data_IF_718404382454
#
_entry.id   IF_718404382454
#
_cell.length_a   1.000
_cell.length_b   1.000
_cell.length_c   1.000
_cell.angle_alpha   90.00
_cell.angle_beta   90.00
_cell.angle_gamma   90.00
#
_symmetry.space_group_name_H-M   'P 1'
#
loop_
_entity.id
_entity.type
_entity.pdbx_description
1 polymer ?
#
# COMPACT_ATOMS: atom_id res chain seq x y z
N UNK A 1 13.82 2.88 -6.51
CA UNK A 1 14.03 2.26 -5.25
C UNK A 1 14.56 4.16 -3.87
N UNK A 2 14.00 4.15 -3.15
CA UNK A 2 14.28 4.71 -1.81
C UNK A 2 15.46 4.04 -1.05
N UNK A 3 17.07 4.78 -0.71
CA UNK A 3 17.61 4.33 -0.06
C UNK A 3 17.37 3.96 1.36
N UNK A 4 17.82 2.77 1.60
CA UNK A 4 17.11 1.42 2.80
C UNK A 4 17.63 1.96 3.86
N UNK A 5 18.46 2.95 3.58
CA UNK A 5 19.19 3.99 4.76
C UNK A 5 18.24 5.00 5.77
N UNK A 6 17.36 5.48 5.03
CA UNK A 6 16.73 6.64 5.83
C UNK A 6 16.35 6.41 6.60
N UNK A 7 16.39 7.26 8.02
CA UNK A 7 15.39 7.10 9.28
C UNK A 7 14.26 8.08 8.71
N UNK A 8 13.30 7.64 9.55
CA UNK A 8 11.53 8.60 9.51
C UNK A 8 11.09 9.55 9.46
N UNK A 9 11.87 10.29 8.21
CA UNK A 9 11.59 11.68 7.41
C UNK A 9 10.92 11.55 6.16
N UNK A 10 10.03 10.95 6.04
CA UNK A 10 8.87 10.47 4.87
C UNK A 10 7.94 10.11 5.33
N UNK A 11 6.62 10.66 4.51
CA UNK A 11 5.21 10.52 4.23
C UNK A 11 5.18 9.31 3.49
N UNK A 12 4.84 7.60 3.85
CA UNK A 12 4.63 7.20 2.58
C UNK A 12 3.09 7.33 2.30
N UNK A 13 2.83 7.68 0.91
CA UNK A 13 1.30 7.67 0.32
C UNK A 13 0.91 6.62 -0.23
N UNK A 14 -0.05 6.09 -0.06
CA UNK A 14 -0.41 4.57 -0.93
C UNK A 14 -1.76 4.76 -1.62
N UNK A 15 -1.60 4.66 -3.09
CA UNK A 15 -2.85 4.90 -3.77
C UNK A 15 -3.03 3.13 -4.46
N UNK A 16 -4.43 2.53 -4.85
CA UNK A 16 -4.83 1.36 -4.64
C UNK A 16 -4.78 0.47 -3.44
N UNK A 17 -5.78 -0.76 -3.81
CA UNK A 17 -5.83 -1.69 -2.87
C UNK A 17 -4.41 -2.28 -2.95
N UNK A 18 -3.82 -3.19 -2.20
CA UNK A 18 -2.71 -5.05 -2.32
C UNK A 18 -3.02 -6.15 -2.65
N UNK A 19 -2.77 -6.36 -3.72
CA UNK A 19 -3.09 -7.91 -4.23
C UNK A 19 -2.06 -8.60 -3.29
N UNK A 20 -2.23 -9.45 -2.56
CA UNK A 20 -1.63 -10.40 -1.78
C UNK A 20 -1.73 -12.10 -2.53
N UNK A 21 -2.63 -12.55 -3.44
CA UNK A 21 -2.30 -13.52 -3.92
C UNK A 21 -0.96 -13.89 -4.84
N UNK A 22 -0.62 -15.32 -4.77
CA UNK A 22 0.93 -15.12 -5.56
C UNK A 22 1.93 -14.66 -5.23
N UNK A 23 1.38 -14.34 -3.58
CA UNK A 23 3.02 -13.61 -3.25
C UNK A 23 3.22 -12.36 -4.09
N UNK A 24 2.00 -11.46 -4.32
CA UNK A 24 2.48 -10.15 -4.47
C UNK A 24 2.33 -10.20 -6.23
N UNK A 25 2.22 -11.20 -6.84
CA UNK A 25 2.55 -11.19 -8.16
C UNK A 25 1.60 -10.13 -8.96
N UNK A 26 0.32 -10.05 -8.51
CA UNK A 26 -0.55 -9.24 -9.57
C UNK A 26 0.00 -7.59 -9.48
N UNK A 27 1.00 -7.53 -9.02
CA UNK A 27 1.19 -6.06 -8.85
C UNK A 27 2.91 -5.70 -8.06
N UNK A 28 3.45 -5.39 -9.91
CA UNK A 28 4.78 -5.14 -9.36
C UNK A 28 5.32 -3.59 -9.59
N UNK A 29 6.21 -3.40 -8.85
CA UNK A 29 6.51 -1.56 -8.61
C UNK A 29 7.85 -1.37 -9.72
N UNK A 30 8.23 -2.54 -9.77
CA UNK A 30 9.90 -2.51 -10.59
C UNK A 30 10.48 -3.94 -10.49
N UNK A 31 12.31 -3.88 -10.65
CA UNK A 31 13.33 -4.39 -10.29
C UNK A 31 14.74 -4.19 -9.65
N UNK A 32 14.86 -5.05 -8.41
CA UNK A 32 16.37 -4.86 -8.10
C UNK A 32 16.90 -5.78 -8.52
N UNK A 33 18.28 -6.03 -9.02
CA UNK A 33 19.13 -7.06 -9.01
C UNK A 33 18.34 -8.19 -9.68
N UNK A 34 17.96 -7.92 -10.64
CA UNK A 34 17.13 -9.11 -11.42
C UNK A 34 15.94 -9.92 -10.81
N UNK A 35 16.06 -8.99 -9.63
CA UNK A 35 14.42 -9.79 -8.75
C UNK A 35 13.50 -8.73 -9.02
N UNK A 36 12.23 -9.36 -9.78
CA UNK A 36 10.93 -8.72 -9.15
C UNK A 36 10.52 -7.55 -7.72
N UNK A 37 10.19 -6.64 -7.82
CA UNK A 37 9.80 -6.32 -6.70
C UNK A 37 8.28 -6.08 -7.03
N UNK A 38 7.20 -6.68 -6.09
CA UNK A 38 6.04 -6.48 -5.80
C UNK A 38 5.66 -5.32 -4.86
N UNK A 39 4.34 -4.89 -4.97
CA UNK A 39 4.26 -3.76 -4.32
C UNK A 39 4.03 -4.03 -2.60
N UNK A 40 3.48 -5.51 -2.60
CA UNK A 40 3.54 -6.12 -1.57
C UNK A 40 4.77 -6.08 -0.01
N UNK A 41 5.97 -6.21 -1.40
CA UNK A 41 6.85 -6.76 -0.47
C UNK A 41 7.38 -4.87 -0.22
N UNK A 42 7.25 -4.40 -1.47
CA UNK A 42 7.61 -2.54 -1.36
C UNK A 42 6.98 -1.83 0.28
N UNK A 43 5.76 -2.23 -0.07
CA UNK A 43 5.04 -1.59 0.99
C UNK A 43 5.34 -2.18 2.18
N UNK A 44 5.68 -3.25 2.55
CA UNK A 44 6.28 -3.77 3.84
C UNK A 44 7.03 -3.15 4.32
N UNK A 45 8.32 -2.54 3.29
CA UNK A 45 9.98 -2.19 3.59
C UNK A 45 9.48 -0.66 3.93
N UNK A 46 8.55 -0.11 3.18
CA UNK A 46 8.59 1.26 3.45
C UNK A 46 7.65 1.56 4.38
N UNK A 47 6.82 0.81 4.78
CA UNK A 47 6.15 1.00 6.31
C UNK A 47 6.68 1.04 7.09
N UNK A 48 7.51 0.52 7.59
CA UNK A 48 8.51 -0.31 8.83
C UNK A 48 9.14 1.24 9.22
N UNK A 49 9.85 1.77 8.20
CA UNK A 49 10.50 3.13 8.30
C UNK A 49 9.60 4.11 8.15
N UNK A 50 8.86 4.60 7.18
CA UNK A 50 7.57 5.91 7.28
C UNK A 50 7.71 5.98 8.47
N UNK A 51 6.98 7.61 8.87
CA UNK A 51 6.70 8.62 9.73
C UNK A 51 5.38 8.56 10.06
N UNK A 52 4.55 8.47 8.89
CA UNK A 52 3.34 7.92 8.52
C UNK A 52 3.00 7.95 7.54
N UNK A 53 1.64 6.60 7.33
CA UNK A 53 1.28 6.56 6.32
C UNK A 53 0.45 7.07 5.89
N UNK A 54 -0.19 7.36 4.50
CA UNK A 54 -1.71 8.21 3.98
C UNK A 54 -1.90 7.08 3.00
N UNK A 55 -3.35 6.32 3.17
CA UNK A 55 -4.31 5.57 2.30
C UNK A 55 -4.88 6.52 1.76
N UNK A 56 -4.87 6.61 0.60
CA UNK A 56 -5.06 7.83 -0.91
C UNK A 56 -6.26 7.03 -1.31
N UNK A 57 -7.68 7.06 -1.35
CA UNK A 57 -8.40 6.69 -2.01
C UNK A 57 -9.49 5.46 -1.13
N UNK A 58 -10.08 5.12 -1.66
CA UNK A 58 -10.97 3.86 -0.93
C UNK A 58 -10.55 2.37 -0.91
N UNK A 59 -9.72 2.20 -2.47
CA UNK A 59 -8.91 0.93 -2.66
C UNK A 59 -8.22 0.32 -1.54
N UNK A 60 -7.33 2.03 -1.20
CA UNK A 60 -6.11 1.75 -0.72
C UNK A 60 -6.50 1.66 1.32
N UNK A 61 -7.67 2.76 1.35
CA UNK A 61 -8.04 2.66 2.64
C UNK A 61 -8.54 1.48 2.63
N UNK A 62 -9.82 1.06 2.35
CA UNK A 62 -10.95 -0.77 2.87
C UNK A 62 -10.78 -1.79 1.68
N UNK A 63 -10.07 -1.24 0.77
CA UNK A 63 -10.10 -2.37 -0.89
C UNK A 63 -10.55 -2.24 -1.60
N UNK A 64 -11.56 -1.36 -1.79
CA UNK A 64 -12.43 -1.09 -2.78
C UNK A 64 -12.60 -1.90 -3.87
N UNK A 65 -12.89 -1.72 -5.24
CA UNK A 65 -13.19 -2.47 -6.24
C UNK A 65 -12.86 -3.66 -6.53
N UNK A 66 -10.93 -3.53 -6.61
CA UNK A 66 -10.30 -4.64 -6.30
C UNK A 66 -10.49 -5.57 -5.38
N UNK A 67 -11.14 -5.52 -4.26
CA UNK A 67 -11.21 -6.68 -2.94
C UNK A 67 -12.56 -6.97 -3.23
N UNK A 68 -13.66 -6.49 -3.91
CA UNK A 68 -15.04 -6.90 -4.03
C UNK A 68 -14.80 -8.35 -4.87
N UNK A 69 -16.37 -8.94 -4.78
CA UNK A 69 -16.38 -10.63 -5.01
C UNK A 69 -16.39 -10.64 -6.65
N UNK A 70 -15.81 -10.98 -7.30
CA UNK A 70 -14.76 -12.35 -6.74
C UNK A 70 -13.80 -11.74 -6.95
N UNK A 71 -13.09 -11.95 -5.31
CA UNK A 71 -11.85 -11.56 -5.21
C UNK A 71 -10.35 -12.66 -5.60
N UNK A 72 -9.75 -13.16 -6.70
CA UNK A 72 -8.98 -13.60 -7.52
C UNK A 72 -7.13 -13.20 -6.94
N UNK A 73 -6.93 -12.16 -6.83
CA UNK A 73 -5.83 -11.12 -6.48
C UNK A 73 -5.52 -11.41 -5.06
N UNK A 74 -6.32 -12.12 -4.40
CA UNK A 74 -6.73 -11.52 -2.90
C UNK A 74 -6.10 -10.07 -2.03
N UNK A 75 -7.01 -8.96 -3.01
CA UNK A 75 -6.78 -7.64 -2.56
C UNK A 75 -6.87 -7.13 -1.92
N UNK A 76 -6.47 -6.55 -0.56
CA UNK A 76 -6.37 -6.19 0.98
C UNK A 76 -5.99 -4.37 0.78
N UNK A 77 -6.58 -3.95 1.72
CA UNK A 77 -6.68 -2.36 2.32
C UNK A 77 -5.14 -2.59 2.41
N UNK A 78 -4.66 -1.14 2.76
CA UNK A 78 -3.09 -0.79 3.93
C UNK A 78 -3.62 -1.23 5.36
N UNK A 79 -4.48 -0.66 5.83
CA UNK A 79 -4.62 -1.17 6.95
C UNK A 79 -4.78 -2.82 7.48
N UNK A 80 -5.21 -3.63 6.71
CA UNK A 80 -5.47 -5.12 6.69
C UNK A 80 -3.85 -5.44 6.94
N UNK A 81 -2.92 -4.77 5.74
CA UNK A 81 -1.13 -5.30 5.11
C UNK A 81 -0.80 -5.20 6.30
N UNK A 82 -1.11 -3.90 7.22
CA UNK A 82 0.22 -3.05 8.31
C UNK A 82 -0.72 -4.14 9.90
N UNK A 83 -2.20 -4.35 10.00
CA UNK A 83 -2.59 -5.21 10.65
C UNK A 83 -1.58 -6.81 10.98
N UNK A 84 -1.91 -7.26 9.73
CA UNK A 84 -1.11 -9.07 9.11
C UNK A 84 0.48 -8.43 9.61
N UNK A 85 0.87 -7.84 9.63
CA UNK A 85 2.49 -7.72 9.38
C UNK A 85 2.91 -7.00 10.75
N UNK A 86 2.05 -6.60 11.90
CA UNK A 86 2.31 -6.24 13.03
C UNK A 86 3.08 -4.39 12.88
N UNK A 87 3.17 -4.14 11.71
CA UNK A 87 3.23 -2.50 11.58
C UNK A 87 2.66 -1.68 12.29
N UNK A 88 3.24 -0.79 13.35
CA UNK A 88 2.98 0.38 14.28
C UNK A 88 2.75 1.38 13.94
N UNK A 89 3.06 1.66 12.77
CA UNK A 89 3.32 3.35 11.87
C UNK A 89 1.74 3.57 11.75
N UNK A 90 1.78 5.14 12.01
CA UNK A 90 0.52 5.55 12.31
C UNK A 90 -0.35 5.41 10.50
N UNK A 91 -1.33 5.09 10.67
CA UNK A 91 -2.19 5.33 9.01
C UNK A 91 -3.12 6.49 9.52
N UNK A 92 -2.97 7.10 8.18
CA UNK A 92 -4.37 7.80 7.85
C UNK A 92 -5.40 7.99 6.58
N UNK A 93 -6.20 7.49 6.59
CA UNK A 93 -7.14 7.26 5.50
C UNK A 93 -7.69 8.39 5.22
N UNK A 94 -7.74 8.53 4.14
CA UNK A 94 -8.31 9.69 3.28
C UNK A 94 -9.25 9.01 1.72
N UNK A 95 -10.18 8.48 2.15
CA UNK A 95 -11.03 7.50 1.42
C UNK A 95 -11.72 8.42 0.05
N UNK A 96 -12.36 7.69 -0.83
CA UNK A 96 -12.71 8.46 -2.29
C UNK A 96 -12.18 7.16 -3.35
N UNK A 97 -13.65 7.48 -4.40
CA UNK A 97 -13.04 6.50 -5.41
C UNK A 97 -13.73 7.59 -6.38
N UNK A 98 -12.45 8.23 -7.18
CA UNK A 98 -12.08 9.74 -7.42
C UNK A 98 -12.15 10.93 -6.39
N UNK A 99 -11.05 10.89 -5.90
CA UNK A 99 -10.43 12.22 -5.32
C UNK A 99 -11.31 13.15 -6.04
N UNK A 100 -12.46 13.89 -5.58
CA UNK A 100 -13.06 15.34 -5.73
C UNK A 100 -12.06 16.23 -4.96
N UNK A 101 -11.24 16.82 -5.45
CA UNK A 101 -10.06 18.31 -5.28
C UNK A 101 -10.52 19.06 -5.35
N UNK A 102 -11.92 18.86 -5.49
CA UNK A 102 -12.23 20.56 -5.62
C UNK A 102 -12.69 21.12 -4.42
N UNK A 103 -12.31 21.95 -4.23
CA UNK A 103 -12.07 22.37 -2.65
C UNK A 103 -13.22 24.01 -2.79
N UNK A 104 -14.99 23.01 -2.75
CA UNK A 104 -15.55 23.96 -2.25
C UNK A 104 -16.18 23.72 -1.26
#
# INVERSE_FOLDING_TARGET
MLPKKKKKNYLLVVEGSIPTAEKGKYATVGEEKERTLTLLEELEELAKTALKIIALGSCSSFGGIPKAQPNPAECKSVKEILAEKNITTPLINIPGCHLILTGS
#
